data_IF_758423618393
#
_entry.id   IF_758423618393
#
_cell.length_a   1.000
_cell.length_b   1.000
_cell.length_c   1.000
_cell.angle_alpha   90.00
_cell.angle_beta   90.00
_cell.angle_gamma   90.00
#
_symmetry.space_group_name_H-M   'P 1'
#
loop_
_entity.id
_entity.type
_entity.pdbx_description
1 polymer ?
#
# COMPACT_ATOMS: atom_id res chain seq x y z
N UNK A 1 -9.41 15.82 13.03
CA UNK A 1 -7.41 16.55 13.05
C UNK A 1 -7.69 16.30 14.82
N UNK A 2 -6.69 15.14 15.25
CA UNK A 2 -6.83 15.11 16.97
C UNK A 2 -5.56 14.86 16.97
N UNK A 3 -4.27 16.18 17.41
CA UNK A 3 -3.23 16.29 17.61
C UNK A 3 -2.24 15.11 18.25
N UNK A 4 -3.00 14.67 19.54
CA UNK A 4 -2.82 13.21 20.05
C UNK A 4 -2.85 12.33 19.54
N UNK A 5 -3.55 11.57 18.79
CA UNK A 5 -4.09 10.49 18.31
C UNK A 5 -2.69 10.43 17.10
N UNK A 6 -2.82 11.53 16.23
CA UNK A 6 -1.37 12.00 15.09
C UNK A 6 -0.44 11.56 15.70
N UNK A 7 0.24 12.12 16.72
CA UNK A 7 1.88 12.28 17.45
C UNK A 7 2.04 10.82 17.90
N UNK A 8 0.79 10.00 18.50
CA UNK A 8 0.91 8.27 18.15
C UNK A 8 1.21 7.72 16.88
N UNK A 9 0.47 7.82 15.82
CA UNK A 9 1.04 7.11 14.71
C UNK A 9 1.97 7.34 13.94
N UNK A 10 2.43 8.56 14.34
CA UNK A 10 3.54 9.24 13.27
C UNK A 10 4.86 8.30 14.21
N UNK A 11 4.67 7.73 15.34
CA UNK A 11 5.73 6.86 15.59
C UNK A 11 6.46 6.17 15.15
N UNK A 12 5.28 5.70 14.48
CA UNK A 12 5.34 4.05 13.66
C UNK A 12 5.30 4.35 11.97
N UNK A 13 6.45 4.12 11.08
CA UNK A 13 6.37 4.60 9.61
C UNK A 13 5.26 3.91 9.28
N UNK A 14 5.08 2.52 9.38
CA UNK A 14 3.34 1.75 8.51
C UNK A 14 2.54 2.32 9.20
N UNK A 15 2.21 2.51 10.15
CA UNK A 15 1.21 3.36 10.79
C UNK A 15 0.80 5.15 10.18
N UNK A 16 1.76 5.47 10.28
CA UNK A 16 2.10 6.84 9.68
C UNK A 16 1.48 6.73 7.77
N UNK A 17 2.31 6.08 7.50
CA UNK A 17 1.78 5.46 5.81
C UNK A 17 0.59 5.13 5.73
N UNK A 18 -0.03 4.11 6.51
CA UNK A 18 -1.41 3.48 6.35
C UNK A 18 -2.67 4.53 6.29
N UNK A 19 -2.58 5.63 6.98
CA UNK A 19 -3.23 5.92 7.48
C UNK A 19 -3.98 7.88 7.19
N UNK A 20 -3.24 7.74 6.06
CA UNK A 20 -2.62 8.84 5.05
C UNK A 20 -2.37 8.89 3.93
N UNK A 21 -2.56 9.81 3.13
CA UNK A 21 -1.68 9.75 1.35
C UNK A 21 -0.34 10.79 2.08
N UNK A 22 0.73 9.68 1.62
CA UNK A 22 2.21 10.18 1.91
C UNK A 22 2.49 10.33 0.53
N UNK A 23 3.77 11.49 0.26
CA UNK A 23 4.11 11.25 -1.20
C UNK A 23 5.70 11.44 -0.99
N UNK A 24 6.59 11.13 -1.92
CA UNK A 24 8.58 10.44 -1.37
C UNK A 24 8.89 10.95 -2.65
N UNK A 25 9.85 11.76 -2.85
CA UNK A 25 10.85 11.64 -4.01
C UNK A 25 11.41 10.64 -4.13
N UNK A 26 11.46 10.05 -5.36
CA UNK A 26 11.88 9.00 -5.77
C UNK A 26 13.30 9.24 -6.45
N UNK A 27 13.03 10.02 -7.84
CA UNK A 27 14.16 10.59 -8.73
C UNK A 27 14.55 11.88 -8.77
N UNK A 28 15.46 12.41 -8.87
CA UNK A 28 16.08 13.66 -8.99
C UNK A 28 17.14 13.71 -10.11
N UNK A 29 16.67 14.88 -10.87
CA UNK A 29 17.37 14.93 -12.46
C UNK A 29 17.60 16.52 -12.62
N UNK A 30 19.13 16.74 -12.34
CA UNK A 30 19.24 18.06 -12.23
C UNK A 30 20.62 18.53 -13.02
N UNK A 31 20.82 18.63 -14.30
CA UNK A 31 21.91 19.13 -14.67
C UNK A 31 22.63 18.25 -15.36
N UNK A 32 24.53 18.34 -15.74
CA UNK A 32 25.02 17.47 -16.53
C UNK A 32 26.41 17.88 -16.42
N UNK A 33 27.08 18.39 -16.09
CA UNK A 33 28.52 19.19 -16.13
C UNK A 33 28.84 19.90 -14.69
N UNK A 34 30.17 19.84 -14.12
CA UNK A 34 30.73 20.50 -12.94
C UNK A 34 30.60 22.00 -13.15
N UNK A 35 30.62 22.45 -14.31
CA UNK A 35 31.28 24.00 -14.44
C UNK A 35 29.65 24.69 -15.32
N UNK A 36 28.57 23.90 -15.59
CA UNK A 36 27.64 24.18 -16.12
C UNK A 36 26.25 24.57 -15.19
N UNK A 37 25.31 25.36 -14.78
CA UNK A 37 24.15 26.00 -14.35
C UNK A 37 23.23 25.29 -15.20
N UNK A 38 22.03 24.73 -14.21
CA UNK A 38 21.94 23.75 -14.97
C UNK A 38 20.29 24.27 -15.52
N UNK A 39 19.69 24.44 -16.53
CA UNK A 39 18.36 24.86 -16.97
C UNK A 39 16.87 24.29 -16.65
N UNK A 40 17.36 23.01 -16.26
CA UNK A 40 16.24 22.27 -15.73
C UNK A 40 16.64 21.34 -14.81
N UNK A 41 15.29 20.67 -13.96
CA UNK A 41 15.30 19.80 -12.98
C UNK A 41 13.75 19.30 -12.76
N UNK A 42 13.65 18.18 -13.08
CA UNK A 42 13.07 17.24 -12.63
C UNK A 42 13.07 16.19 -11.62
N UNK A 43 11.98 16.17 -10.80
CA UNK A 43 11.45 14.95 -9.61
C UNK A 43 10.33 14.24 -9.56
N UNK A 44 10.92 12.91 -9.47
CA UNK A 44 9.00 11.81 -9.75
C UNK A 44 9.15 11.89 -8.13
N UNK A 45 7.70 12.18 -7.77
CA UNK A 45 7.18 11.84 -6.23
C UNK A 45 6.48 10.74 -6.95
N UNK A 46 6.35 10.09 -5.90
CA UNK A 46 5.69 8.38 -5.72
C UNK A 46 4.84 8.97 -4.33
N UNK A 47 3.90 8.64 -4.83
CA UNK A 47 2.65 8.89 -3.54
C UNK A 47 2.04 7.77 -3.15
N UNK A 48 1.72 7.01 -2.14
CA UNK A 48 1.26 6.27 -1.37
C UNK A 48 -0.27 6.73 -1.49
N UNK A 49 -1.17 6.68 -2.22
CA UNK A 49 -2.43 7.60 -1.93
C UNK A 49 -3.53 7.32 -1.23
N UNK A 50 -3.96 7.47 0.04
CA UNK A 50 -5.29 6.97 0.57
C UNK A 50 -6.58 6.75 -0.34
N UNK A 51 -7.53 5.31 -0.14
CA UNK A 51 -8.25 5.35 -0.87
C UNK A 51 -9.31 6.27 -0.95
N UNK A 52 -9.59 6.40 -1.76
CA UNK A 52 -10.80 7.38 -2.52
C UNK A 52 -10.26 8.61 -3.11
N UNK A 53 -9.05 8.89 -2.82
CA UNK A 53 -8.37 9.67 -3.03
C UNK A 53 -8.09 10.26 -4.77
N UNK A 54 -8.69 11.38 -5.68
CA UNK A 54 -8.24 11.41 -6.85
C UNK A 54 -7.02 12.04 -6.83
N UNK A 55 -6.50 11.32 -8.27
CA UNK A 55 -4.95 12.18 -8.36
C UNK A 55 -4.87 13.50 -8.81
N UNK A 56 -5.95 13.76 -9.29
CA UNK A 56 -5.94 15.10 -10.05
C UNK A 56 -6.40 16.45 -8.69
N UNK A 57 -6.89 16.17 -7.59
CA UNK A 57 -6.89 16.62 -6.49
C UNK A 57 -5.60 16.80 -5.85
N UNK A 58 -4.88 15.51 -5.86
CA UNK A 58 -3.72 15.45 -5.13
C UNK A 58 -2.47 16.31 -6.17
N UNK A 59 -2.69 16.29 -7.41
CA UNK A 59 -1.55 17.04 -8.31
C UNK A 59 -1.90 18.54 -8.10
N UNK A 60 -2.89 18.87 -7.85
CA UNK A 60 -3.64 20.16 -7.95
C UNK A 60 -3.25 20.77 -6.13
N UNK A 61 -3.54 19.92 -5.10
CA UNK A 61 -2.83 20.47 -3.77
C UNK A 61 -1.18 20.28 -3.60
N UNK A 62 -0.58 19.23 -4.20
CA UNK A 62 0.93 19.27 -4.67
C UNK A 62 1.56 20.49 -5.42
N UNK A 63 0.65 20.93 -6.69
CA UNK A 63 1.30 22.41 -7.28
C UNK A 63 0.63 23.79 -6.27
N UNK A 64 -0.38 23.88 -5.27
CA UNK A 64 -0.36 24.86 -4.41
C UNK A 64 0.44 25.19 -3.66
N UNK A 65 0.97 23.88 -3.05
CA UNK A 65 1.72 23.80 -2.03
C UNK A 65 3.22 24.57 -2.29
N UNK A 66 3.68 23.75 -3.70
CA UNK A 66 4.76 24.44 -4.54
C UNK A 66 4.91 26.24 -4.74
N UNK A 67 3.55 26.57 -4.89
CA UNK A 67 3.60 28.02 -5.33
C UNK A 67 4.11 28.42 -6.28
N UNK A 68 4.67 27.94 -7.74
CA UNK A 68 5.83 28.34 -8.05
C UNK A 68 4.93 28.28 -9.71
N UNK A 69 4.55 28.94 -10.74
CA UNK A 69 3.76 28.90 -11.42
C UNK A 69 5.01 28.21 -12.62
N UNK A 70 6.41 28.36 -12.62
CA UNK A 70 7.09 27.81 -13.31
C UNK A 70 7.61 26.48 -13.32
N UNK A 71 6.98 25.78 -12.29
CA UNK A 71 7.26 24.45 -11.85
C UNK A 71 5.81 23.89 -12.42
N UNK A 72 5.67 23.00 -13.16
CA UNK A 72 5.13 22.01 -13.66
C UNK A 72 4.64 20.41 -13.25
N UNK A 73 3.72 20.28 -12.20
CA UNK A 73 3.24 19.44 -11.61
C UNK A 73 2.16 18.54 -12.52
N UNK A 74 2.94 17.43 -13.17
CA UNK A 74 2.16 16.66 -13.97
C UNK A 74 2.07 15.29 -13.32
N UNK A 75 0.75 14.41 -13.72
CA UNK A 75 0.71 12.95 -13.18
C UNK A 75 1.60 12.05 -14.03
N UNK A 76 2.46 11.26 -14.07
CA UNK A 76 3.07 9.96 -14.83
C UNK A 76 1.90 8.77 -15.21
N UNK A 77 1.77 8.74 -17.00
CA UNK A 77 0.91 7.88 -17.32
C UNK A 77 1.61 6.58 -17.05
N UNK A 78 1.00 5.27 -17.17
CA UNK A 78 -0.23 5.64 -17.09
C UNK A 78 -1.10 5.81 -15.90
N UNK A 79 -2.11 6.55 -15.53
CA UNK A 79 -2.88 7.04 -14.23
C UNK A 79 -3.61 6.09 -14.07
N UNK A 80 -3.52 5.01 -13.30
CA UNK A 80 -3.68 4.40 -12.15
C UNK A 80 -5.50 4.43 -12.05
N UNK A 81 -6.51 3.45 -11.52
CA UNK A 81 -7.94 4.08 -11.08
C UNK A 81 -8.07 4.19 -10.25
N UNK A 82 -9.01 5.05 -9.21
CA UNK A 82 -8.60 5.11 -7.40
C UNK A 82 -9.33 4.09 -7.12
N UNK A 83 -8.32 3.73 -5.90
CA UNK A 83 -8.46 2.25 -5.11
C UNK A 83 -9.90 2.99 -4.04
N UNK A 84 -10.57 1.24 -4.42
CA UNK A 84 -11.49 1.07 -3.12
C UNK A 84 -11.54 0.11 -2.02
N UNK A 85 -11.68 0.64 -1.36
CA UNK A 85 -11.73 -0.13 -0.07
C UNK A 85 -12.87 -0.85 -0.31
N UNK A 86 -13.09 -2.44 0.05
CA UNK A 86 -13.94 -3.66 -0.33
C UNK A 86 -14.61 -3.35 0.57
N UNK A 87 -16.09 -3.41 1.27
CA UNK A 87 -16.76 -3.98 1.75
C UNK A 87 -16.56 -5.26 3.07
N UNK A 88 -16.46 -5.18 4.25
CA UNK A 88 -16.25 -6.16 4.99
C UNK A 88 -17.40 -7.00 5.14
N UNK A 89 -17.33 -7.57 4.18
CA UNK A 89 -18.15 -9.04 3.79
C UNK A 89 -17.91 -10.33 5.08
N UNK A 90 -18.69 -10.45 5.59
CA UNK A 90 -19.25 -11.50 6.91
C UNK A 90 -18.87 -12.58 6.23
N UNK A 91 -19.29 -13.12 4.75
CA UNK A 91 -19.51 -14.45 4.45
C UNK A 91 -17.90 -14.53 3.68
N UNK A 92 -17.08 -13.73 3.54
CA UNK A 92 -15.50 -13.78 3.38
C UNK A 92 -14.90 -13.55 4.62
N UNK A 93 -14.81 -12.78 5.30
CA UNK A 93 -14.02 -12.58 6.59
C UNK A 93 -13.83 -12.87 7.28
N UNK A 94 -15.00 -13.93 8.06
CA UNK A 94 -15.41 -15.07 8.92
C UNK A 94 -14.85 -16.26 8.57
N UNK A 95 -15.01 -17.19 7.72
CA UNK A 95 -13.89 -17.93 7.02
C UNK A 95 -12.82 -18.12 7.09
N UNK A 96 -11.61 -16.48 6.91
CA UNK A 96 -10.64 -16.36 6.91
C UNK A 96 -10.08 -16.32 8.10
N UNK A 97 -11.19 -15.63 9.59
CA UNK A 97 -10.79 -15.32 10.87
C UNK A 97 -10.97 -17.28 11.52
N UNK A 98 -11.97 -17.62 11.09
CA UNK A 98 -11.97 -18.80 11.67
C UNK A 98 -11.04 -19.82 11.81
N UNK A 99 -10.24 -19.60 10.15
CA UNK A 99 -9.36 -20.73 9.84
C UNK A 99 -8.36 -20.09 10.53
N UNK A 100 -7.87 -18.39 10.86
CA UNK A 100 -6.88 -17.91 11.28
C UNK A 100 -6.61 -18.70 12.77
N UNK A 101 -7.68 -18.83 13.49
CA UNK A 101 -7.57 -19.35 14.49
C UNK A 101 -7.28 -20.53 14.69
N UNK A 102 -7.35 -21.35 13.96
CA UNK A 102 -7.00 -22.88 13.68
C UNK A 102 -5.14 -22.60 13.16
N UNK A 103 -4.70 -22.19 12.48
CA UNK A 103 -3.67 -22.24 11.69
C UNK A 103 -2.70 -21.09 12.71
N UNK A 104 -2.84 -20.30 13.07
CA UNK A 104 -2.03 -19.41 13.91
C UNK A 104 -3.11 -19.33 15.55
N UNK A 105 -3.05 -20.48 16.19
CA UNK A 105 -3.46 -20.08 17.75
C UNK A 105 -3.17 -18.82 18.53
N UNK A 106 -3.33 -18.06 18.83
CA UNK A 106 -3.27 -16.75 19.81
C UNK A 106 -2.87 -15.79 19.05
N UNK A 107 -2.92 -15.80 17.74
CA UNK A 107 -2.64 -14.35 16.90
C UNK A 107 -3.76 -13.60 17.02
N UNK A 108 -4.18 -12.08 16.73
CA UNK A 108 -5.16 -12.03 16.76
C UNK A 108 -5.62 -11.98 15.09
N UNK A 109 -6.39 -11.24 14.86
CA UNK A 109 -7.01 -11.52 13.10
C UNK A 109 -7.27 -9.69 13.34
N UNK A 110 -6.87 -9.25 12.55
CA UNK A 110 -6.97 -7.37 12.26
C UNK A 110 -7.01 -7.41 10.56
N UNK A 111 -7.69 -6.49 10.03
CA UNK A 111 -8.36 -5.81 9.00
C UNK A 111 -7.41 -4.54 8.83
N UNK A 112 -6.27 -4.94 8.12
CA UNK A 112 -5.32 -3.92 7.54
C UNK A 112 -5.24 -3.36 6.17
N UNK A 113 -5.01 -2.60 6.02
CA UNK A 113 -4.67 -1.91 4.85
C UNK A 113 -3.48 -2.06 4.34
N UNK A 114 -2.85 -2.81 3.38
CA UNK A 114 -1.83 -2.97 2.64
C UNK A 114 -1.05 -1.22 1.63
N UNK A 115 0.02 -0.46 2.46
CA UNK A 115 0.78 0.64 2.41
C UNK A 115 1.37 0.09 0.82
N UNK A 116 1.45 -1.06 0.20
CA UNK A 116 2.09 -1.89 -1.16
C UNK A 116 0.95 -1.60 -2.17
N UNK A 117 1.25 -1.98 -3.01
CA UNK A 117 0.25 -2.02 -4.20
C UNK A 117 -0.11 -3.56 -4.17
N UNK A 118 -1.65 -3.65 -4.98
CA UNK A 118 -2.08 -5.02 -5.35
C UNK A 118 -3.25 -4.93 -6.99
N UNK A 119 -3.23 -5.85 -7.46
CA UNK A 119 -4.02 -5.79 -8.56
C UNK A 119 -5.51 -5.69 -8.12
N UNK A 120 -5.69 -5.09 -7.02
CA UNK A 120 -7.47 -5.37 -6.78
C UNK A 120 -7.35 -3.84 -6.73
N UNK A 121 -6.70 -2.95 -7.04
CA UNK A 121 -7.00 -1.31 -7.93
C UNK A 121 -7.63 -1.42 -9.25
N UNK A 122 -7.62 -2.89 -10.08
CA UNK A 122 -8.23 -2.90 -11.34
C UNK A 122 -9.39 -3.50 -11.35
N UNK A 123 -9.67 -4.75 -10.38
CA UNK A 123 -11.03 -5.48 -9.98
C UNK A 123 -11.64 -4.67 -8.91
N UNK A 124 -11.35 -3.79 -8.04
CA UNK A 124 -12.80 -3.16 -7.63
C UNK A 124 -13.42 -2.37 -8.07
N UNK A 125 -12.93 -1.41 -8.95
CA UNK A 125 -13.71 -0.51 -10.40
C UNK A 125 -14.93 -1.19 -10.48
N UNK A 126 -14.27 -2.37 -11.67
CA UNK A 126 -15.76 -2.83 -12.02
C UNK A 126 -16.96 -4.28 -10.96
N UNK A 127 -16.10 -3.83 -9.50
CA UNK A 127 -17.10 -4.57 -8.84
C UNK A 127 -16.63 -5.92 -8.13
N UNK A 128 -15.64 -6.12 -8.92
CA UNK A 128 -15.27 -7.27 -8.16
C UNK A 128 -14.62 -6.98 -6.61
N UNK A 129 -14.92 -7.44 -5.51
CA UNK A 129 -14.30 -7.07 -4.18
C UNK A 129 -13.17 -7.76 -4.12
N UNK A 130 -12.01 -6.90 -3.81
CA UNK A 130 -10.35 -7.90 -3.51
C UNK A 130 -10.23 -7.46 -2.12
N UNK A 131 -9.68 -9.14 -1.32
CA UNK A 131 -9.27 -9.10 -0.03
C UNK A 131 -7.96 -9.77 0.11
N UNK A 132 -7.16 -9.25 1.01
CA UNK A 132 -5.62 -9.91 0.92
C UNK A 132 -6.15 -11.02 2.08
N UNK A 133 -5.97 -12.29 1.89
CA UNK A 133 -5.82 -13.35 2.82
C UNK A 133 -4.41 -13.46 3.44
N UNK A 134 -4.79 -13.85 4.86
CA UNK A 134 -3.43 -14.44 5.37
C UNK A 134 -3.18 -15.84 4.87
N UNK A 135 -2.16 -16.27 5.64
CA UNK A 135 -1.39 -17.58 5.52
C UNK A 135 0.20 -17.25 5.27
N UNK A 136 1.04 -16.17 5.04
CA UNK A 136 2.12 -15.86 5.11
C UNK A 136 2.29 -15.19 6.04
N UNK A 137 3.11 -15.87 7.33
CA UNK A 137 4.15 -15.21 7.91
C UNK A 137 5.39 -14.46 7.87
N UNK A 138 5.35 -13.08 7.85
CA UNK A 138 6.16 -11.89 8.13
C UNK A 138 7.01 -11.71 9.06
N UNK A 139 8.36 -11.67 8.97
CA UNK A 139 9.00 -10.57 9.92
C UNK A 139 9.04 -9.14 9.93
N UNK A 140 9.16 -8.97 10.97
CA UNK A 140 8.93 -7.18 11.42
C UNK A 140 10.18 -6.56 10.09
N UNK A 141 10.94 -7.10 9.63
CA UNK A 141 11.70 -6.22 8.58
C UNK A 141 11.26 -5.90 7.18
N UNK A 142 10.04 -7.13 6.87
CA UNK A 142 9.18 -7.08 5.81
C UNK A 142 10.09 -7.71 4.64
N UNK A 143 10.82 -9.15 5.01
CA UNK A 143 11.28 -10.01 4.69
C UNK A 143 12.34 -9.69 3.44
N UNK A 144 12.73 -8.49 3.50
CA UNK A 144 13.73 -7.86 2.23
C UNK A 144 12.75 -7.87 1.01
N UNK A 145 11.36 -7.98 0.64
CA UNK A 145 10.69 -7.95 -0.34
C UNK A 145 11.25 -6.69 -1.45
N UNK A 146 11.55 -6.97 -2.18
CA UNK A 146 11.99 -5.96 -3.69
C UNK A 146 13.30 -5.44 -3.40
N UNK A 147 14.16 -6.47 -2.16
CA UNK A 147 15.51 -6.10 -2.25
C UNK A 147 16.33 -7.20 -2.23
N UNK A 148 17.51 -7.18 -1.47
CA UNK A 148 18.56 -7.95 -1.46
C UNK A 148 18.21 -8.91 -0.64
N UNK A 149 18.77 -10.18 -0.42
CA UNK A 149 18.13 -11.13 0.10
C UNK A 149 16.71 -11.20 0.65
N UNK A 150 16.13 -10.89 -0.57
CA UNK A 150 14.52 -11.34 -0.13
C UNK A 150 14.22 -13.22 0.18
N UNK A 151 13.41 -13.17 1.44
CA UNK A 151 13.29 -14.46 1.90
C UNK A 151 12.38 -14.40 2.69
N UNK A 152 11.94 -16.10 2.84
CA UNK A 152 10.35 -16.76 3.89
C UNK A 152 10.64 -17.61 4.41
N UNK A 153 10.21 -17.98 5.84
CA UNK A 153 10.33 -18.92 6.53
C UNK A 153 9.59 -19.90 5.69
N UNK A 154 10.25 -21.25 5.68
CA UNK A 154 9.47 -22.57 5.09
C UNK A 154 8.83 -23.01 5.93
N UNK A 155 8.66 -22.75 7.15
CA UNK A 155 7.49 -23.51 7.76
C UNK A 155 6.44 -22.08 7.44
N UNK A 156 6.44 -21.24 7.34
CA UNK A 156 5.44 -19.98 6.63
C UNK A 156 4.88 -20.15 5.42
N UNK A 157 5.86 -21.02 4.08
CA UNK A 157 5.17 -21.47 3.47
C UNK A 157 4.42 -22.41 3.32
N UNK A 158 4.48 -23.49 4.00
CA UNK A 158 3.80 -24.48 4.17
C UNK A 158 2.27 -24.62 4.85
N UNK A 159 2.62 -23.43 5.93
CA UNK A 159 1.06 -23.23 6.60
C UNK A 159 0.67 -22.19 5.78
N UNK A 160 0.83 -21.08 5.50
CA UNK A 160 0.25 -20.80 4.21
C UNK A 160 -0.46 -21.42 3.26
N UNK A 161 0.18 -22.38 2.58
CA UNK A 161 -0.13 -22.81 1.69
C UNK A 161 -1.61 -23.68 2.14
N UNK A 162 -1.35 -24.43 3.32
CA UNK A 162 -2.62 -25.24 3.88
C UNK A 162 -3.73 -24.34 4.38
N UNK A 163 -3.15 -23.27 4.84
CA UNK A 163 -4.19 -22.49 5.09
C UNK A 163 -5.39 -21.43 3.57
N UNK A 164 -4.46 -21.36 2.95
CA UNK A 164 -5.26 -21.07 1.66
C UNK A 164 -5.85 -21.84 0.76
N UNK A 165 -5.23 -23.56 0.92
CA UNK A 165 -5.91 -24.30 0.08
C UNK A 165 -7.61 -24.70 1.01
N UNK A 166 -7.44 -24.42 2.28
CA UNK A 166 -8.65 -24.88 3.18
C UNK A 166 -9.56 -23.56 2.76
N UNK A 167 -9.27 -22.50 3.08
CA UNK A 167 -10.16 -21.38 2.49
C UNK A 167 -10.62 -20.84 1.18
N UNK A 168 -9.89 -21.67 0.02
CA UNK A 168 -10.56 -21.52 -0.90
C UNK A 168 -11.94 -22.73 -0.96
N UNK A 169 -11.60 -24.07 -0.79
CA UNK A 169 -12.48 -25.00 -0.04
C UNK A 169 -13.71 -24.47 0.82
N UNK A 170 -13.23 -23.96 1.66
CA UNK A 170 -14.45 -23.37 2.63
C UNK A 170 -15.17 -22.13 1.89
N UNK A 171 -14.84 -21.60 0.44
CA UNK A 171 -15.65 -20.30 0.32
C UNK A 171 -16.24 -20.98 -1.13
N UNK A 172 -16.09 -22.11 -1.45
CA UNK A 172 -16.23 -22.33 -2.77
C UNK A 172 -17.79 -23.79 -2.46
N UNK A 173 -17.63 -23.69 -1.45
CA UNK A 173 -18.65 -24.55 -1.03
C UNK A 173 -20.23 -23.60 -0.47
#
# INVERSE_FOLDING_TARGET
NNAAANAIVNRDPQFHSMLRTTCVTTLVNAGHANNALPQRATANVNCRMFPGTDPEVLRGELAAMINNAKVAVTLEAPVRPVAKAPPMNPAVIGPMMALSTKYFPGVPFVATMSTGATDGIFLSPIGIPTYGAPGFYGESDGNGAHGLNERVRVTSVYKGRDYLDELVHTLAD
#
